data_IF_660293670348
#
_entry.id   IF_660293670348
#
_cell.length_a   1.000
_cell.length_b   1.000
_cell.length_c   1.000
_cell.angle_alpha   90.00
_cell.angle_beta   90.00
_cell.angle_gamma   90.00
#
_symmetry.space_group_name_H-M   'P 1'
#
loop_
_entity.id
_entity.type
_entity.pdbx_description
1 polymer ?
#
# COMPACT_ATOMS: atom_id res chain seq x y z
N UNK A 1 -10.76 -39.61 0.53
CA UNK A 1 -10.80 -40.24 -1.09
C UNK A 1 -9.70 -38.98 -1.84
N UNK A 2 -10.10 -37.63 -2.16
CA UNK A 2 -8.78 -36.91 -2.82
C UNK A 2 -7.84 -36.66 -1.91
N UNK A 3 -8.08 -36.41 -0.95
CA UNK A 3 -6.63 -35.50 -0.04
C UNK A 3 -5.48 -36.51 -0.42
N UNK A 4 -5.97 -37.81 0.04
CA UNK A 4 -5.13 -39.25 -0.09
C UNK A 4 -4.14 -38.78 -1.42
N UNK A 5 -5.06 -38.70 -2.54
CA UNK A 5 -4.32 -39.03 -4.30
C UNK A 5 -3.48 -37.66 -4.40
N UNK A 6 -3.49 -36.49 -3.88
CA UNK A 6 -3.47 -35.48 -4.19
C UNK A 6 -1.91 -35.43 -3.28
N UNK A 7 -1.58 -36.15 -2.09
CA UNK A 7 -0.39 -36.52 -1.96
C UNK A 7 0.28 -37.42 -2.00
N UNK A 8 -0.21 -37.93 -2.31
CA UNK A 8 0.34 -39.23 -3.47
C UNK A 8 1.21 -38.71 -5.09
N UNK A 9 0.66 -37.76 -5.26
CA UNK A 9 1.16 -36.73 -6.67
C UNK A 9 1.51 -35.81 -6.29
N UNK A 10 2.32 -35.33 -4.69
CA UNK A 10 3.02 -34.32 -3.93
C UNK A 10 2.62 -33.11 -4.13
N UNK A 11 1.39 -32.97 -4.41
CA UNK A 11 0.29 -31.69 -4.28
C UNK A 11 -0.16 -31.68 -2.69
N UNK A 12 0.21 -30.91 -1.56
CA UNK A 12 -0.01 -30.79 -0.10
C UNK A 12 -1.28 -29.84 -0.16
N UNK A 13 -2.42 -30.33 -0.10
CA UNK A 13 -3.54 -29.80 -0.48
C UNK A 13 -3.73 -29.45 0.98
N UNK A 14 -3.00 -29.61 2.22
CA UNK A 14 -3.46 -29.37 3.60
C UNK A 14 -2.64 -28.41 4.10
N UNK A 15 -1.32 -27.53 3.02
CA UNK A 15 -1.26 -26.36 3.33
C UNK A 15 -2.32 -25.22 2.99
N UNK A 16 -3.05 -24.82 3.43
CA UNK A 16 -4.57 -24.30 3.29
C UNK A 16 -3.74 -22.86 2.14
N UNK A 17 -4.13 -23.06 0.90
CA UNK A 17 -3.68 -22.04 -0.48
C UNK A 17 -5.02 -21.14 -0.23
N UNK A 18 -5.64 -21.10 0.51
CA UNK A 18 -6.39 -20.10 0.71
C UNK A 18 -6.19 -18.90 2.21
N UNK A 19 -4.93 -19.24 2.59
CA UNK A 19 -4.44 -18.22 3.44
C UNK A 19 -3.69 -17.17 2.95
N UNK A 20 -4.25 -16.31 2.47
CA UNK A 20 -3.36 -15.27 2.19
C UNK A 20 -3.20 -14.84 3.92
N UNK A 21 -2.15 -15.04 4.27
CA UNK A 21 -1.41 -15.00 5.51
C UNK A 21 -2.45 -13.27 5.83
N UNK A 22 -3.06 -13.13 6.42
CA UNK A 22 -3.31 -12.03 6.99
C UNK A 22 -2.44 -10.74 7.67
N UNK A 23 -1.03 -11.99 7.89
CA UNK A 23 -0.12 -11.21 8.52
C UNK A 23 1.12 -10.59 7.34
N UNK A 24 0.59 -10.57 6.05
CA UNK A 24 0.48 -10.09 4.74
C UNK A 24 0.56 -8.21 4.96
N UNK A 25 -0.85 -8.49 5.20
CA UNK A 25 -1.80 -6.90 5.23
C UNK A 25 -1.15 -5.76 5.76
N UNK A 26 -0.36 -5.52 6.72
CA UNK A 26 0.14 -4.50 7.11
C UNK A 26 1.05 -4.16 6.09
N UNK A 27 1.79 -5.48 5.46
CA UNK A 27 3.06 -4.99 4.57
C UNK A 27 2.80 -4.56 2.96
N UNK A 28 1.60 -4.97 2.97
CA UNK A 28 0.84 -4.31 1.47
C UNK A 28 0.09 -2.88 1.75
N UNK A 29 -0.31 -2.87 2.97
CA UNK A 29 -0.95 -1.17 3.00
C UNK A 29 -0.04 -0.49 3.14
N UNK A 30 1.47 -0.81 3.91
CA UNK A 30 2.56 0.06 3.77
C UNK A 30 3.41 0.40 2.52
N UNK A 31 2.60 -0.53 1.58
CA UNK A 31 3.59 -0.85 0.67
C UNK A 31 3.44 0.56 -0.67
N UNK A 32 4.23 0.89 -0.74
CA UNK A 32 4.39 2.55 -1.81
C UNK A 32 3.72 2.78 -2.86
N UNK A 33 3.65 1.00 -3.93
CA UNK A 33 2.71 1.10 -4.98
C UNK A 33 0.99 1.13 -4.26
N UNK A 34 0.77 0.42 -3.23
CA UNK A 34 -0.51 0.82 -2.38
C UNK A 34 -0.93 2.06 -2.09
N UNK A 35 0.15 2.66 -1.40
CA UNK A 35 -0.42 4.20 -1.16
C UNK A 35 -0.81 5.15 -2.29
N UNK A 36 0.53 4.99 -3.14
CA UNK A 36 0.64 5.67 -4.30
C UNK A 36 -1.02 5.62 -5.07
N UNK A 37 -1.78 4.37 -5.16
CA UNK A 37 -3.09 4.13 -5.88
C UNK A 37 -4.34 5.29 -5.06
N UNK A 38 -4.05 5.64 -3.68
CA UNK A 38 -4.69 6.50 -2.81
C UNK A 38 -4.42 8.01 -3.40
N UNK A 39 -3.51 7.92 -4.40
CA UNK A 39 -3.19 10.15 -4.29
C UNK A 39 -3.64 10.76 -5.42
N UNK A 40 -4.67 9.92 -6.30
CA UNK A 40 -5.84 10.23 -6.94
C UNK A 40 -7.32 10.46 -6.54
N UNK A 41 -7.43 9.84 -5.32
CA UNK A 41 -8.48 9.56 -4.51
C UNK A 41 -9.60 11.06 -4.59
N UNK A 42 -10.32 11.71 -4.63
CA UNK A 42 -11.08 12.24 -4.48
C UNK A 42 -11.84 12.42 -3.04
N UNK A 43 -11.15 13.56 -2.03
CA UNK A 43 -11.06 14.29 -1.08
C UNK A 43 -11.74 15.13 -0.62
N UNK A 44 -12.92 14.94 0.58
CA UNK A 44 -13.72 16.36 0.18
C UNK A 44 -13.74 16.92 1.72
N UNK A 45 -13.51 18.02 1.81
CA UNK A 45 -13.67 18.75 3.73
C UNK A 45 -14.21 20.41 3.62
N UNK A 46 -14.57 20.40 4.63
CA UNK A 46 -14.90 22.00 4.98
C UNK A 46 -13.53 22.68 5.06
N UNK A 47 -13.91 23.92 4.35
CA UNK A 47 -12.64 24.92 5.15
C UNK A 47 -13.85 26.72 5.09
N UNK A 48 -13.81 27.01 6.06
CA UNK A 48 -14.37 28.38 6.14
C UNK A 48 -15.75 28.81 5.49
N UNK A 49 -16.78 27.26 5.83
CA UNK A 49 -17.94 27.54 5.08
C UNK A 49 -18.02 26.95 3.50
N UNK A 50 -16.84 26.72 2.95
CA UNK A 50 -16.76 26.06 1.61
C UNK A 50 -15.92 24.71 1.63
N UNK A 51 -17.10 24.06 1.04
CA UNK A 51 -16.57 22.46 0.25
C UNK A 51 -15.72 22.65 -0.47
N UNK A 52 -14.22 22.00 -0.36
CA UNK A 52 -13.66 21.93 -1.33
C UNK A 52 -13.42 20.24 -1.46
N UNK A 53 -13.47 19.89 -3.22
CA UNK A 53 -13.36 18.93 -2.96
C UNK A 53 -11.75 18.57 -3.79
N UNK A 54 -10.06 18.00 -3.78
CA UNK A 54 -9.23 17.77 -4.04
C UNK A 54 -9.03 16.58 -4.13
N UNK A 55 -7.71 16.03 -5.35
CA UNK A 55 -7.09 15.03 -5.07
C UNK A 55 -6.26 14.43 -3.45
N UNK A 56 -5.98 13.68 -2.90
CA UNK A 56 -6.00 13.22 -1.41
C UNK A 56 -4.19 13.67 -1.82
N UNK A 57 -3.61 13.16 -2.61
CA UNK A 57 -2.20 14.12 -2.87
C UNK A 57 -2.09 15.41 -2.33
N UNK A 58 -2.95 16.35 -3.41
CA UNK A 58 -3.26 17.70 -3.00
C UNK A 58 -3.31 18.37 -1.45
N UNK A 59 -4.59 17.24 -1.32
CA UNK A 59 -4.79 17.50 -0.04
C UNK A 59 -3.44 17.55 1.32
N UNK A 60 -2.71 16.92 1.04
CA UNK A 60 -1.91 16.18 1.91
C UNK A 60 -0.75 17.35 1.75
N UNK A 61 -0.53 18.22 0.84
CA UNK A 61 0.77 19.33 0.40
C UNK A 61 0.16 20.16 1.02
N UNK A 62 -1.10 20.71 0.52
CA UNK A 62 -1.35 21.80 0.88
C UNK A 62 -2.34 22.27 1.55
N UNK A 63 -3.01 21.26 2.05
CA UNK A 63 -4.25 21.53 3.30
C UNK A 63 -4.06 21.00 4.91
N UNK A 64 -3.19 19.98 4.69
CA UNK A 64 -3.02 19.49 5.96
C UNK A 64 -1.09 19.83 6.50
N UNK A 65 -2.00 20.71 8.02
CA UNK A 65 -1.21 21.44 8.35
C UNK A 65 -0.37 20.64 9.77
N UNK A 66 0.78 21.02 9.82
CA UNK A 66 1.62 20.26 10.94
C UNK A 66 1.39 21.25 12.15
N UNK A 67 1.09 20.41 12.86
CA UNK A 67 1.07 21.00 14.50
C UNK A 67 1.82 22.57 14.52
N UNK A 68 1.78 23.09 14.80
CA UNK A 68 1.81 24.96 15.19
C UNK A 68 3.36 24.62 15.94
N UNK A 69 3.73 23.98 17.36
CA UNK A 69 5.06 23.28 17.91
C UNK A 69 6.07 22.88 16.94
N UNK A 70 5.71 22.21 15.56
CA UNK A 70 6.55 21.88 14.75
C UNK A 70 7.45 22.84 14.35
N UNK A 71 7.25 23.88 14.37
CA UNK A 71 8.39 24.74 13.57
C UNK A 71 9.46 25.25 15.15
N UNK A 72 8.93 25.18 16.17
CA UNK A 72 9.45 25.59 17.24
C UNK A 72 10.54 23.70 17.68
N UNK A 73 10.27 23.21 17.29
CA UNK A 73 11.27 21.83 17.86
C UNK A 73 12.07 21.47 16.61
N UNK A 74 11.76 22.52 15.34
CA UNK A 74 12.98 22.24 14.45
C UNK A 74 13.75 23.50 14.15
N UNK A 75 13.36 24.46 14.62
CA UNK A 75 14.22 25.46 15.08
C UNK A 75 15.95 25.75 14.95
N UNK A 76 16.14 24.75 15.81
CA UNK A 76 17.50 24.15 16.21
C UNK A 76 18.17 23.67 14.90
N UNK A 77 17.37 22.15 14.27
CA UNK A 77 17.93 22.04 13.29
C UNK A 77 17.73 22.92 12.17
N UNK A 78 16.83 23.70 11.72
CA UNK A 78 16.60 24.54 10.65
C UNK A 78 18.04 25.67 10.56
N UNK A 79 18.53 26.35 12.02
CA UNK A 79 19.77 26.98 11.94
C UNK A 79 20.82 26.46 11.63
N UNK A 80 20.70 25.73 12.05
CA UNK A 80 21.85 23.98 11.32
C UNK A 80 22.27 23.84 10.13
N UNK A 81 20.94 23.59 9.59
CA UNK A 81 20.66 23.32 8.12
C UNK A 81 21.30 24.79 7.53
N UNK A 82 20.52 26.06 7.75
CA UNK A 82 21.15 27.23 6.82
C UNK A 82 22.62 27.43 7.10
N UNK A 83 23.41 26.89 8.40
CA UNK A 83 24.38 27.12 8.56
C UNK A 83 25.83 26.04 7.43
N UNK A 84 25.15 25.01 7.03
CA UNK A 84 25.22 24.07 6.03
C UNK A 84 24.85 24.30 4.62
N UNK A 85 24.02 25.15 4.41
CA UNK A 85 23.45 25.76 3.11
C UNK A 85 24.59 27.02 2.63
N UNK A 86 25.22 27.88 3.20
CA UNK A 86 26.03 28.76 3.36
C UNK A 86 27.33 28.37 3.01
N UNK A 87 27.68 27.22 3.29
CA UNK A 87 28.85 25.86 2.97
C UNK A 87 28.76 25.41 1.64
N UNK A 88 27.05 25.16 1.10
CA UNK A 88 27.10 24.35 -0.10
C UNK A 88 26.32 25.00 -0.76
N UNK A 89 26.40 26.06 -1.63
CA UNK A 89 25.76 26.90 -2.55
C UNK A 89 25.88 25.44 -3.54
N UNK A 90 23.89 25.44 -3.98
CA UNK A 90 23.65 25.06 -5.64
C UNK A 90 23.48 22.96 -4.84
N UNK A 91 21.99 22.83 -4.70
CA UNK A 91 20.88 22.10 -5.33
C UNK A 91 19.74 22.37 -5.36
N UNK A 92 19.96 22.91 -6.91
CA UNK A 92 18.90 23.12 -7.95
C UNK A 92 18.04 22.37 -7.18
N UNK A 93 16.19 22.98 -7.26
CA UNK A 93 15.62 22.44 -7.19
C UNK A 93 15.19 22.09 -8.70
N UNK A 94 15.47 20.66 -8.84
CA UNK A 94 15.27 20.32 -10.38
C UNK A 94 13.29 19.73 -10.36
N UNK A 95 13.25 21.41 -10.94
CA UNK A 95 11.18 20.89 -11.52
C UNK A 95 11.96 20.29 -12.59
N UNK A 96 11.70 18.86 -12.02
CA UNK A 96 11.16 18.33 -13.33
C UNK A 96 10.02 18.37 -13.85
N UNK A 97 9.91 18.68 -15.38
CA UNK A 97 8.75 18.95 -15.51
C UNK A 97 7.57 17.72 -15.69
N UNK A 98 6.84 17.56 -16.25
CA UNK A 98 5.33 16.31 -16.64
C UNK A 98 6.22 15.35 -15.83
N UNK A 99 6.19 14.55 -15.06
CA UNK A 99 7.22 13.21 -14.40
C UNK A 99 5.90 12.24 -14.81
N UNK A 100 5.71 11.63 -15.26
CA UNK A 100 4.91 10.40 -15.65
C UNK A 100 4.91 9.59 -14.33
N UNK A 101 4.08 9.78 -13.50
CA UNK A 101 4.30 9.71 -12.19
C UNK A 101 4.76 7.74 -11.68
N UNK A 102 5.72 7.90 -11.53
CA UNK A 102 6.16 6.16 -11.49
C UNK A 102 5.94 5.36 -10.08
N UNK A 103 5.66 4.46 -9.59
CA UNK A 103 5.59 4.19 -8.25
C UNK A 103 7.33 4.54 -7.60
N UNK A 104 8.27 3.71 -8.43
CA UNK A 104 9.52 3.43 -8.77
C UNK A 104 10.63 4.74 -8.31
N UNK A 105 9.79 5.85 -8.93
CA UNK A 105 10.86 7.51 -9.11
C UNK A 105 9.71 8.33 -8.86
N UNK A 106 9.48 8.39 -7.36
CA UNK A 106 8.99 9.52 -6.85
C UNK A 106 8.87 10.48 -6.66
N UNK A 107 9.06 11.41 -6.91
CA UNK A 107 9.79 12.85 -5.95
C UNK A 107 9.80 13.30 -5.06
N UNK A 108 10.49 13.83 -4.04
CA UNK A 108 10.67 13.97 -2.78
C UNK A 108 9.39 14.77 -2.00
N UNK A 109 8.71 14.96 -2.44
CA UNK A 109 7.39 15.64 -1.51
C UNK A 109 6.22 14.52 -1.50
N UNK A 110 5.95 14.02 -2.63
CA UNK A 110 5.12 12.80 -2.49
C UNK A 110 6.07 11.73 -1.58
N UNK A 111 7.23 11.46 -1.76
CA UNK A 111 7.80 10.79 -1.39
C UNK A 111 7.89 10.43 0.59
N UNK A 112 7.21 12.01 0.59
CA UNK A 112 7.23 12.61 2.14
C UNK A 112 5.49 11.77 2.52
N UNK A 113 4.69 11.98 1.57
CA UNK A 113 3.70 11.76 1.58
C UNK A 113 2.83 10.10 2.05
N UNK A 114 3.84 9.43 1.15
CA UNK A 114 3.92 7.95 0.81
C UNK A 114 4.40 7.87 2.68
N UNK A 115 5.50 7.91 3.26
CA UNK A 115 6.22 7.90 4.04
C UNK A 115 5.20 8.37 5.47
N UNK A 116 4.43 9.65 5.35
CA UNK A 116 3.38 9.63 6.45
C UNK A 116 2.39 8.60 6.26
N UNK A 117 1.63 8.35 5.38
CA UNK A 117 0.82 7.47 5.57
C UNK A 117 1.20 5.75 5.81
N UNK A 118 2.31 5.25 5.15
CA UNK A 118 3.08 4.27 5.79
C UNK A 118 3.47 4.19 7.12
N UNK A 119 3.15 5.25 7.98
CA UNK A 119 3.33 5.73 9.62
C UNK A 119 2.15 5.65 10.01
N UNK A 120 1.10 6.33 9.74
CA UNK A 120 -0.31 6.44 10.21
C UNK A 120 -0.99 5.90 10.16
N UNK A 121 -1.02 4.92 9.05
CA UNK A 121 -1.66 3.80 8.79
C UNK A 121 -1.63 2.36 9.84
N UNK A 122 -2.45 2.42 11.03
CA UNK A 122 -2.05 0.95 11.90
C UNK A 122 -2.71 -0.20 11.02
N UNK A 123 -2.02 -1.09 10.89
CA UNK A 123 -2.98 -2.42 10.71
C UNK A 123 -2.64 -3.40 12.05
N UNK A 124 -3.83 -3.85 12.38
CA UNK A 124 -3.37 -5.23 13.16
C UNK A 124 -4.60 -6.54 12.83
N UNK A 125 -3.70 -7.33 13.12
CA UNK A 125 -4.32 -8.58 12.86
C UNK A 125 -4.33 -9.68 14.08
N UNK A 126 -5.43 -9.75 14.32
CA UNK A 126 -5.65 -10.85 15.26
C UNK A 126 -5.62 -12.21 14.78
N UNK A 127 -4.32 -12.86 15.29
CA UNK A 127 -3.73 -14.74 14.59
C UNK A 127 -4.97 -15.57 14.87
N UNK A 128 -5.53 -15.29 16.49
CA UNK A 128 -6.37 -16.73 16.37
C UNK A 128 -8.16 -16.16 16.04
N UNK A 129 -8.74 -14.55 15.69
CA UNK A 129 -10.06 -14.54 15.34
C UNK A 129 -9.47 -14.49 13.77
N UNK A 130 -8.63 -14.34 13.46
CA UNK A 130 -8.43 -13.62 11.33
C UNK A 130 -8.86 -12.32 11.41
N UNK A 131 -9.51 -11.46 12.61
CA UNK A 131 -9.70 -9.92 12.45
C UNK A 131 -8.34 -8.94 12.28
N UNK A 132 -8.95 -8.71 10.98
CA UNK A 132 -8.00 -7.39 11.03
C UNK A 132 -8.71 -5.93 11.24
N UNK A 133 -8.07 -5.23 11.53
CA UNK A 133 -8.64 -3.83 12.17
C UNK A 133 -7.34 -2.83 11.75
N UNK A 134 -8.09 -1.57 11.07
CA UNK A 134 -7.21 -0.69 10.47
C UNK A 134 -7.62 0.55 11.24
N UNK A 135 -6.58 1.51 11.52
CA UNK A 135 -6.72 2.81 11.89
C UNK A 135 -5.83 3.70 10.99
N UNK A 136 -6.20 4.82 10.93
CA UNK A 136 -5.93 6.63 10.18
C UNK A 136 -6.13 7.28 11.07
N UNK A 137 -4.91 8.08 11.42
CA UNK A 137 -5.16 9.30 12.18
C UNK A 137 -4.87 10.71 10.92
N UNK A 138 -5.63 11.56 10.64
CA UNK A 138 -5.58 12.76 9.86
C UNK A 138 -6.28 14.24 10.69
N UNK A 139 -6.31 15.07 10.12
CA UNK A 139 -6.62 16.48 10.82
C UNK A 139 -8.27 16.82 10.57
N UNK A 140 -8.64 15.76 9.57
CA UNK A 140 -10.20 15.96 9.25
C UNK A 140 -11.00 14.90 9.14
N UNK A 141 -12.13 13.97 9.82
CA UNK A 141 -12.70 13.33 9.63
C UNK A 141 -13.29 12.83 8.51
N UNK A 142 -13.74 13.37 7.82
CA UNK A 142 -14.12 13.60 6.50
C UNK A 142 -13.41 12.70 5.25
N UNK A 143 -12.19 13.45 5.06
CA UNK A 143 -10.77 12.70 4.77
C UNK A 143 -10.55 11.68 5.35
N UNK A 144 -10.89 11.19 6.89
CA UNK A 144 -10.13 10.51 7.19
C UNK A 144 -11.22 8.80 7.08
N UNK A 145 -12.38 9.41 6.73
CA UNK A 145 -13.45 8.17 6.70
C UNK A 145 -13.58 8.29 4.50
N UNK A 146 -13.58 9.00 3.84
CA UNK A 146 -13.32 8.61 2.69
C UNK A 146 -11.89 7.34 2.01
N UNK A 147 -10.99 8.04 3.18
CA UNK A 147 -9.29 7.53 2.68
C UNK A 147 -9.27 6.03 3.85
N UNK A 148 -10.51 5.68 4.64
CA UNK A 148 -10.50 4.41 4.90
C UNK A 148 -11.37 3.28 4.40
N UNK A 149 -12.06 4.04 3.68
CA UNK A 149 -12.99 2.98 2.55
C UNK A 149 -12.28 2.85 1.42
N UNK A 150 -11.69 3.87 1.23
CA UNK A 150 -10.78 3.65 -0.38
C UNK A 150 -9.48 2.16 0.13
N UNK A 151 -9.12 2.59 1.44
CA UNK A 151 -8.24 1.50 1.47
C UNK A 151 -8.60 0.10 2.14
N UNK A 152 -9.63 0.22 2.29
CA UNK A 152 -10.36 -1.14 2.65
C UNK A 152 -10.89 -1.56 1.71
N UNK A 153 -11.18 -0.76 0.38
CA UNK A 153 -11.70 -1.70 -0.66
C UNK A 153 -10.51 -2.04 -1.39
N UNK A 154 -9.84 -1.16 -1.84
CA UNK A 154 -8.10 -1.62 -2.52
C UNK A 154 -7.60 -2.94 -2.06
N UNK A 155 -7.76 -2.90 -0.56
CA UNK A 155 -7.01 -3.92 -0.06
C UNK A 155 -8.04 -5.50 -0.62
N UNK A 156 -9.52 -5.16 -0.10
CA UNK A 156 -10.24 -6.09 -0.38
C UNK A 156 -10.27 -6.40 -2.30
N UNK A 157 -10.01 -5.71 -3.08
CA UNK A 157 -9.65 -6.06 -4.52
C UNK A 157 -7.83 -6.85 -4.51
N UNK A 158 -7.55 -6.24 -3.98
CA UNK A 158 -5.84 -6.89 -4.20
C UNK A 158 -5.76 -8.10 -3.24
N UNK A 159 -6.65 -8.62 -2.92
CA UNK A 159 -6.96 -9.75 -1.94
C UNK A 159 -7.46 -10.76 -3.07
N UNK A 160 -8.86 -10.28 -3.54
CA UNK A 160 -9.60 -11.07 -4.70
C UNK A 160 -7.99 -11.16 -5.76
N UNK A 161 -7.93 -10.76 -6.37
CA UNK A 161 -6.92 -10.53 -7.53
C UNK A 161 -5.61 -11.56 -7.01
N UNK A 162 -5.08 -11.30 -6.32
CA UNK A 162 -4.26 -12.41 -5.58
C UNK A 162 -4.69 -13.43 -5.30
N UNK A 163 -5.61 -14.33 -4.48
CA UNK A 163 -6.63 -15.40 -4.81
C UNK A 163 -6.72 -16.01 -6.04
N UNK A 164 -7.51 -15.05 -7.09
CA UNK A 164 -7.47 -15.43 -8.48
C UNK A 164 -6.26 -15.91 -9.10
N UNK A 165 -5.30 -14.90 -9.17
CA UNK A 165 -4.00 -15.23 -10.08
C UNK A 165 -3.19 -16.47 -9.44
N UNK A 166 -3.17 -16.53 -8.35
CA UNK A 166 -2.54 -17.68 -7.54
C UNK A 166 -3.30 -19.02 -7.70
N UNK A 167 -4.42 -19.29 -7.55
CA UNK A 167 -5.95 -20.18 -8.12
C UNK A 167 -5.60 -20.23 -9.74
N UNK A 168 -5.15 -19.91 -10.08
CA UNK A 168 -4.75 -20.19 -11.93
C UNK A 168 -3.64 -20.42 -12.03
N UNK A 169 -2.50 -20.12 -11.36
CA UNK A 169 -1.12 -20.71 -11.57
C UNK A 169 -1.35 -21.94 -10.71
N UNK A 170 -2.11 -22.27 -9.81
CA UNK A 170 -2.10 -24.05 -9.30
C UNK A 170 -2.87 -24.77 -10.39
N UNK A 171 -3.65 -23.93 -11.17
CA UNK A 171 -4.40 -25.22 -12.02
C UNK A 171 -3.25 -25.06 -13.40
N UNK A 172 -3.23 -24.45 -13.69
CA UNK A 172 -1.87 -24.32 -15.30
C UNK A 172 -0.59 -25.45 -14.35
N UNK A 173 -0.37 -25.37 -13.45
CA UNK A 173 0.69 -26.34 -12.88
C UNK A 173 0.45 -27.63 -12.79
N UNK A 174 -0.94 -27.71 -11.88
CA UNK A 174 -1.46 -28.83 -12.25
C UNK A 174 -2.04 -29.85 -13.40
N UNK A 175 -2.62 -28.93 -14.56
CA UNK A 175 -2.45 -29.46 -15.69
C UNK A 175 -1.17 -29.84 -16.51
N UNK A 176 -0.27 -29.03 -16.33
CA UNK A 176 1.07 -29.48 -16.79
C UNK A 176 1.55 -30.63 -15.94
N UNK A 177 1.22 -30.93 -15.03
CA UNK A 177 1.94 -32.13 -14.19
C UNK A 177 0.68 -33.32 -14.26
N UNK A 178 -0.29 -33.04 -14.81
CA UNK A 178 -1.33 -34.33 -15.28
C UNK A 178 -1.10 -34.79 -16.58
N UNK A 179 -0.51 -33.89 -17.72
CA UNK A 179 -0.37 -33.72 -19.12
C UNK A 179 1.57 -34.45 -18.92
N UNK A 180 2.18 -34.68 -18.33
CA UNK A 180 3.45 -35.26 -18.59
C UNK A 180 3.32 -36.55 -17.47
N UNK A 181 2.13 -36.18 -16.52
CA UNK A 181 2.10 -38.07 -16.39
C UNK A 181 1.35 -38.60 -17.30
N UNK A 182 0.39 -38.65 -17.91
CA UNK A 182 -0.22 -38.85 -18.93
C UNK A 182 0.73 -39.40 -20.19
N UNK A 183 1.77 -38.37 -20.38
CA UNK A 183 2.55 -39.09 -21.32
C UNK A 183 3.84 -40.35 -20.65
N UNK A 184 4.25 -40.42 -19.88
CA UNK A 184 4.39 -41.63 -18.95
C UNK A 184 3.80 -42.47 -18.72
N UNK A 185 2.69 -42.77 -18.79
CA UNK A 185 2.01 -43.69 -18.64
C UNK A 185 1.37 -44.30 -20.07
N UNK A 186 1.42 -43.07 -21.32
CA UNK A 186 1.59 -43.82 -22.53
C UNK A 186 2.97 -44.43 -23.31
N UNK A 187 3.84 -44.16 -22.50
CA UNK A 187 5.13 -44.99 -22.80
C UNK A 187 5.73 -46.08 -21.94
N UNK A 188 5.20 -46.07 -21.16
CA UNK A 188 5.19 -47.14 -19.86
C UNK A 188 4.54 -48.66 -20.42
#
# INVERSE_FOLDING_TARGET
GVSSIASMMGVNLNNSVDAINAEMFPDVVHSTPFIYELFDLPVTFERKDSVITVPLLEYMKEYQKSPWWTPIMNFPFKVLGWCIDIVRPDKEEEEFGEVVLNPTNLPKKERKVVKYFAENIMVNVDKKTGKTSMSLELQDPLVVATVMEAVTDNLKNYMSDYRTSKSRQDVENLSVICEERKQDYYKA
#
